data_IF_251667241580
#
_entry.id   IF_251667241580
#
_cell.length_a   1.000
_cell.length_b   1.000
_cell.length_c   1.000
_cell.angle_alpha   90.00
_cell.angle_beta   90.00
_cell.angle_gamma   90.00
#
_symmetry.space_group_name_H-M   'P 1'
#
loop_
_entity.id
_entity.type
_entity.pdbx_description
1 polymer ?
#
# COMPACT_ATOMS: atom_id res chain seq x y z
N UNK A 1 -5.13 -61.33 42.95
CA UNK A 1 -5.53 -60.40 43.57
C UNK A 1 -4.95 -58.75 43.46
N UNK A 2 -4.37 -58.75 42.16
CA UNK A 2 -3.08 -57.33 41.72
C UNK A 2 -3.47 -56.05 42.38
N UNK A 3 -2.20 -55.63 42.88
CA UNK A 3 -2.28 -54.61 43.83
C UNK A 3 -2.39 -52.87 43.25
N UNK A 4 -3.38 -52.92 43.37
CA UNK A 4 -3.63 -51.22 42.82
C UNK A 4 -2.91 -49.87 43.60
N UNK A 5 -1.87 -49.98 42.17
CA UNK A 5 -0.64 -48.73 42.63
C UNK A 5 -1.37 -47.57 42.56
N UNK A 6 -2.21 -46.97 43.82
CA UNK A 6 -2.59 -45.48 44.10
C UNK A 6 -1.22 -44.56 43.82
N UNK A 7 -0.03 -44.77 44.01
CA UNK A 7 1.02 -43.75 43.47
C UNK A 7 1.39 -43.45 41.63
N UNK A 8 0.89 -45.13 40.96
CA UNK A 8 0.65 -44.33 39.24
C UNK A 8 -0.35 -44.21 39.28
N UNK A 9 -1.98 -44.13 39.75
CA UNK A 9 -2.99 -43.27 39.13
C UNK A 9 -3.36 -41.68 39.47
N UNK A 10 -2.34 -41.73 40.84
CA UNK A 10 -2.01 -40.30 41.42
C UNK A 10 -1.51 -39.55 39.93
N UNK A 11 -0.31 -39.90 39.60
CA UNK A 11 0.98 -39.56 38.73
C UNK A 11 0.32 -39.21 37.31
N UNK A 12 -0.46 -40.09 36.91
CA UNK A 12 -1.65 -39.74 35.84
C UNK A 12 -2.88 -38.57 35.89
N UNK A 13 -3.38 -38.85 36.72
CA UNK A 13 -4.63 -37.39 37.24
C UNK A 13 -3.80 -36.56 37.26
N UNK A 14 -2.35 -36.35 37.88
CA UNK A 14 -1.55 -35.06 37.80
C UNK A 14 -0.87 -34.36 36.30
N UNK A 15 -0.37 -35.59 35.83
CA UNK A 15 -0.51 -34.99 33.93
C UNK A 15 -1.32 -34.77 33.20
N UNK A 16 -2.75 -35.40 33.47
CA UNK A 16 -3.92 -35.23 32.59
C UNK A 16 -4.33 -33.73 33.03
N UNK A 17 -4.39 -32.96 34.47
CA UNK A 17 -4.64 -31.81 35.03
C UNK A 17 -3.71 -31.00 34.23
N UNK A 18 -2.43 -31.34 34.07
CA UNK A 18 -1.20 -30.28 33.68
C UNK A 18 -1.65 -29.94 32.50
N UNK A 19 -2.16 -31.01 31.73
CA UNK A 19 -2.47 -31.04 29.99
C UNK A 19 -3.17 -30.41 29.37
N UNK A 20 -4.58 -30.49 30.57
CA UNK A 20 -5.80 -29.64 30.61
C UNK A 20 -5.52 -27.96 30.64
N UNK A 21 -5.38 -27.79 31.69
CA UNK A 21 -4.44 -26.54 31.80
C UNK A 21 -3.41 -25.70 30.93
N UNK A 22 -2.62 -26.46 30.21
CA UNK A 22 -2.15 -26.05 29.04
C UNK A 22 -2.60 -25.55 27.55
N UNK A 23 -3.65 -26.50 27.54
CA UNK A 23 -4.73 -26.79 26.62
C UNK A 23 -5.76 -25.13 26.87
N UNK A 24 -6.21 -24.68 28.03
CA UNK A 24 -6.88 -23.37 28.18
C UNK A 24 -6.30 -22.16 28.23
N UNK A 25 -4.89 -22.20 28.01
CA UNK A 25 -4.13 -20.73 28.01
C UNK A 25 -3.86 -20.56 26.56
N UNK A 26 -3.88 -21.87 25.19
CA UNK A 26 -4.15 -21.27 24.08
C UNK A 26 -4.87 -20.55 23.45
N UNK A 27 -5.98 -20.37 23.95
CA UNK A 27 -7.60 -20.22 23.34
C UNK A 27 -7.99 -18.63 23.80
N UNK A 28 -6.80 -18.15 23.95
CA UNK A 28 -6.66 -16.49 24.56
C UNK A 28 -6.70 -15.82 24.05
N UNK A 29 -6.47 -15.56 22.77
CA UNK A 29 -5.46 -14.28 22.12
C UNK A 29 -7.02 -13.42 21.72
N UNK A 30 -7.13 -12.54 22.52
CA UNK A 30 -8.11 -11.87 22.04
C UNK A 30 -7.68 -10.88 20.76
N UNK A 31 -8.42 -11.60 19.76
CA UNK A 31 -7.72 -11.11 18.19
C UNK A 31 -8.92 -9.80 18.26
N UNK A 32 -8.30 -8.56 18.48
CA UNK A 32 -8.80 -7.23 18.34
C UNK A 32 -8.43 -7.05 16.90
N UNK A 33 -9.06 -7.56 15.87
CA UNK A 33 -9.64 -7.15 14.34
C UNK A 33 -10.13 -5.67 14.02
N UNK A 34 -9.14 -4.45 15.02
CA UNK A 34 -9.68 -3.26 14.66
C UNK A 34 -10.25 -3.19 12.94
N UNK A 35 -11.14 -2.72 12.92
CA UNK A 35 -11.93 -2.28 11.58
C UNK A 35 -11.03 -1.42 10.92
N UNK A 36 -10.21 -1.94 9.83
CA UNK A 36 -9.47 -1.31 8.80
C UNK A 36 -9.70 -0.17 8.12
N UNK A 37 -11.02 0.38 8.87
CA UNK A 37 -11.91 1.09 7.88
C UNK A 37 -11.21 2.52 8.35
N UNK A 38 -10.54 3.63 7.33
CA UNK A 38 -10.41 4.42 8.04
C UNK A 38 -11.34 6.14 7.34
N UNK A 39 -12.28 7.06 8.47
CA UNK A 39 -12.90 7.95 8.01
C UNK A 39 -12.52 9.01 8.17
N UNK A 40 -12.17 9.76 6.80
CA UNK A 40 -11.25 11.21 6.92
C UNK A 40 -12.39 12.69 6.53
N UNK A 41 -12.44 13.39 7.00
CA UNK A 41 -13.49 14.52 6.84
C UNK A 41 -12.40 15.24 6.11
N UNK A 42 -13.02 15.68 5.10
CA UNK A 42 -13.05 16.61 3.66
C UNK A 42 -13.46 18.29 3.97
N UNK A 43 -12.47 18.98 3.71
CA UNK A 43 -13.03 20.34 4.12
C UNK A 43 -14.27 20.75 2.99
N UNK A 44 -14.53 20.21 1.48
CA UNK A 44 -15.26 20.31 0.76
C UNK A 44 -15.09 19.09 0.13
N UNK A 45 -16.29 19.51 -1.17
CA UNK A 45 -16.12 17.67 -1.97
C UNK A 45 -15.48 17.99 -3.24
N UNK A 46 -15.07 16.61 -4.30
CA UNK A 46 -14.23 16.89 -5.07
C UNK A 46 -14.73 17.65 -6.46
N UNK A 47 -14.17 18.05 -7.04
CA UNK A 47 -14.30 18.20 -8.68
C UNK A 47 -14.26 16.87 -9.59
N UNK A 48 -12.51 16.58 -9.88
CA UNK A 48 -12.22 15.90 -10.33
C UNK A 48 -11.14 15.00 -9.88
N UNK A 49 -11.02 13.82 -10.15
CA UNK A 49 -9.91 12.56 -9.89
C UNK A 49 -9.13 12.50 -11.01
N UNK A 50 -9.50 13.16 -12.34
CA UNK A 50 -8.36 13.44 -13.04
C UNK A 50 -6.81 14.17 -12.72
N UNK A 51 -5.25 13.23 -12.62
CA UNK A 51 -4.28 14.00 -12.27
C UNK A 51 -3.89 14.76 -13.32
N UNK A 52 -4.30 15.44 -14.20
CA UNK A 52 -4.16 16.15 -15.11
C UNK A 52 -4.75 17.52 -15.36
N UNK A 53 -5.76 17.68 -13.96
CA UNK A 53 -7.12 18.86 -13.54
C UNK A 53 -6.94 18.83 -12.49
N UNK A 54 -6.19 18.23 -11.59
CA UNK A 54 -6.62 18.63 -10.03
C UNK A 54 -6.26 19.82 -9.95
N UNK A 55 -7.12 20.36 -8.75
CA UNK A 55 -6.83 21.69 -8.66
C UNK A 55 -6.83 22.15 -6.88
N UNK A 56 -7.49 21.21 -6.20
CA UNK A 56 -7.60 21.30 -4.83
C UNK A 56 -7.11 19.91 -4.08
N UNK A 57 -6.75 20.89 -2.54
CA UNK A 57 -5.83 19.67 -1.65
C UNK A 57 -6.33 18.62 -1.65
N UNK A 58 -8.14 18.80 -1.46
CA UNK A 58 -8.59 17.09 -1.19
C UNK A 58 -8.83 16.23 -2.41
N UNK A 59 -8.68 16.97 -3.17
CA UNK A 59 -8.92 15.73 -4.80
C UNK A 59 -7.35 15.17 -4.97
N UNK A 60 -6.01 16.01 -4.42
CA UNK A 60 -4.85 15.54 -4.55
C UNK A 60 -4.90 14.28 -3.40
N UNK A 61 -5.52 14.79 -1.88
CA UNK A 61 -5.45 13.65 -1.33
C UNK A 61 -5.72 12.16 -1.24
N UNK A 62 -6.79 12.38 -2.46
CA UNK A 62 -7.64 11.04 -2.86
C UNK A 62 -6.71 10.41 -3.98
N UNK A 63 -6.43 11.51 -4.87
CA UNK A 63 -5.40 11.16 -5.69
C UNK A 63 -4.58 10.36 -5.74
N UNK A 64 -3.87 10.45 -4.76
CA UNK A 64 -2.58 9.66 -4.15
C UNK A 64 -2.76 8.30 -3.28
N UNK A 65 -4.12 8.49 -3.49
CA UNK A 65 -4.83 6.69 -2.68
C UNK A 65 -4.86 5.99 -3.77
N UNK A 66 -5.22 6.79 -5.01
CA UNK A 66 -6.09 5.56 -6.77
C UNK A 66 -5.09 5.88 -7.09
N UNK A 67 -3.98 6.40 -7.56
CA UNK A 67 -3.21 6.82 -8.82
C UNK A 67 -2.06 6.49 -7.87
N UNK A 68 -0.55 6.02 -8.48
CA UNK A 68 0.71 5.63 -8.28
C UNK A 68 1.72 6.54 -9.60
N UNK A 69 2.58 7.43 -8.86
CA UNK A 69 3.92 7.48 -10.04
C UNK A 69 5.22 6.50 -10.40
N UNK A 70 5.49 7.40 -11.04
CA UNK A 70 7.35 6.62 -11.12
C UNK A 70 8.10 6.35 -9.39
N UNK A 71 7.87 7.99 -8.53
CA UNK A 71 8.44 7.93 -7.31
C UNK A 71 7.26 8.44 -6.42
N UNK A 72 7.22 8.51 -5.25
CA UNK A 72 6.70 8.94 -4.45
C UNK A 72 7.63 9.38 -3.14
N UNK A 73 6.69 10.42 -2.39
CA UNK A 73 7.68 10.96 -1.08
C UNK A 73 6.93 9.83 0.20
N UNK A 74 7.98 9.43 0.85
CA UNK A 74 7.85 8.83 2.31
C UNK A 74 7.25 9.52 3.30
N UNK A 75 7.45 8.73 4.43
CA UNK A 75 6.68 9.50 5.46
C UNK A 75 7.91 10.62 5.95
N UNK A 76 9.08 10.61 5.41
CA UNK A 76 10.14 11.97 5.94
C UNK A 76 10.64 12.43 4.88
N UNK A 77 9.41 12.25 4.17
CA UNK A 77 9.43 13.38 2.84
C UNK A 77 10.72 12.50 1.55
N UNK A 78 11.15 12.15 2.03
CA UNK A 78 12.36 11.37 0.79
C UNK A 78 11.87 10.74 0.00
N UNK A 79 12.53 10.86 -1.19
CA UNK A 79 12.26 10.33 -2.53
C UNK A 79 12.14 8.74 -2.77
N UNK A 80 11.17 7.97 -2.62
CA UNK A 80 11.29 6.24 -2.91
C UNK A 80 10.52 5.85 -3.79
N UNK A 81 10.60 4.63 -4.16
CA UNK A 81 10.22 3.70 -5.20
C UNK A 81 8.41 3.82 -5.64
N UNK A 82 8.09 4.23 -6.54
CA UNK A 82 6.41 3.90 -6.89
C UNK A 82 6.60 2.79 -7.62
N UNK A 83 5.88 2.85 -9.02
CA UNK A 83 5.70 2.18 -10.26
C UNK A 83 6.90 1.76 -10.84
N UNK A 84 7.97 2.52 -10.57
CA UNK A 84 9.31 3.00 -11.00
C UNK A 84 10.48 1.56 -9.93
N UNK A 85 10.76 0.66 -9.73
CA UNK A 85 11.34 0.16 -8.14
C UNK A 85 13.03 0.55 -8.61
N UNK A 86 13.20 1.14 -9.64
CA UNK A 86 14.67 1.58 -9.71
C UNK A 86 14.95 2.79 -10.76
N UNK A 87 16.25 3.56 -10.86
CA UNK A 87 16.09 4.65 -11.75
C UNK A 87 17.66 5.17 -11.52
N UNK A 88 18.06 5.25 -13.14
CA UNK A 88 19.20 5.64 -13.54
C UNK A 88 19.35 7.16 -13.74
N UNK A 89 20.56 8.36 -13.37
CA UNK A 89 20.24 9.54 -13.51
C UNK A 89 21.76 9.49 -14.55
N UNK A 90 21.77 10.24 -15.73
CA UNK A 90 23.16 10.30 -16.27
C UNK A 90 24.21 11.31 -15.90
N UNK A 91 25.17 11.18 -16.42
CA UNK A 91 26.17 12.43 -15.22
C UNK A 91 26.09 13.51 -15.59
N UNK A 92 25.34 13.56 -16.79
CA UNK A 92 24.98 15.46 -16.64
C UNK A 92 23.52 15.85 -16.36
N UNK A 93 22.50 14.95 -15.63
CA UNK A 93 21.29 15.32 -15.00
C UNK A 93 20.02 15.58 -15.65
N UNK A 94 20.61 15.25 -17.64
CA UNK A 94 19.40 15.30 -17.76
C UNK A 94 18.54 14.27 -18.54
N UNK A 95 19.65 13.21 -18.75
CA UNK A 95 18.45 11.58 -18.99
C UNK A 95 18.40 10.93 -18.05
N UNK A 96 17.04 10.75 -17.14
CA UNK A 96 16.18 10.13 -16.72
C UNK A 96 16.23 8.66 -16.97
N UNK A 97 16.59 7.02 -16.38
CA UNK A 97 15.94 6.02 -16.98
C UNK A 97 14.96 5.25 -15.75
N UNK A 98 14.04 5.25 -16.20
CA UNK A 98 13.12 4.23 -15.07
C UNK A 98 13.11 3.09 -15.53
N UNK A 99 12.97 2.07 -14.31
CA UNK A 99 12.63 0.70 -14.54
C UNK A 99 11.68 0.13 -13.67
N UNK A 100 10.73 -0.43 -14.38
CA UNK A 100 8.72 -0.29 -13.99
C UNK A 100 8.86 -1.96 -13.43
N UNK A 101 8.25 -2.17 -12.02
CA UNK A 101 7.87 -2.73 -12.21
C UNK A 101 6.97 -3.88 -12.48
N UNK A 102 7.56 -5.46 -13.04
CA UNK A 102 6.79 -6.06 -13.77
C UNK A 102 5.37 -7.02 -13.55
N UNK A 103 5.23 -6.67 -12.51
CA UNK A 103 4.12 -6.87 -12.17
C UNK A 103 2.99 -5.40 -12.23
N UNK A 104 3.48 -4.64 -11.73
CA UNK A 104 2.45 -3.58 -11.79
C UNK A 104 1.11 -3.91 -13.32
N UNK A 105 -0.13 -3.40 -12.58
CA UNK A 105 -1.42 -3.85 -13.30
C UNK A 105 -2.06 -2.99 -12.54
N UNK A 106 -3.00 -1.88 -13.65
CA UNK A 106 -4.34 -1.33 -13.52
C UNK A 106 -5.30 -2.27 -12.57
N UNK A 107 -6.17 -1.66 -12.12
CA UNK A 107 -7.55 -2.04 -11.28
C UNK A 107 -8.00 -2.74 -12.30
N UNK A 108 -7.84 -3.19 -13.65
CA UNK A 108 -8.87 -3.30 -14.51
C UNK A 108 -7.77 -4.72 -14.66
N UNK A 109 -6.92 -5.17 -14.66
CA UNK A 109 -5.96 -6.21 -14.52
C UNK A 109 -4.81 -6.24 -15.82
N UNK A 110 -5.09 -4.63 -16.64
CA UNK A 110 -3.95 -4.87 -17.43
C UNK A 110 -2.94 -4.27 -17.18
N UNK A 111 -1.19 -5.10 -17.58
CA UNK A 111 -0.51 -4.24 -17.06
C UNK A 111 -0.09 -3.13 -17.24
N UNK A 112 0.61 -2.17 -16.33
CA UNK A 112 1.06 -0.71 -16.25
C UNK A 112 2.70 -0.67 -17.04
N UNK A 113 2.65 0.36 -18.25
CA UNK A 113 3.85 0.18 -18.66
C UNK A 113 4.11 1.48 -19.23
N UNK A 114 5.26 1.29 -19.82
CA UNK A 114 6.04 3.27 -19.68
C UNK A 114 5.35 3.95 -20.80
N UNK A 115 4.33 3.50 -21.62
CA UNK A 115 3.56 3.95 -22.69
C UNK A 115 2.43 4.68 -21.78
N UNK A 116 1.93 4.24 -21.03
CA UNK A 116 0.90 5.18 -19.78
C UNK A 116 1.57 6.45 -19.40
N UNK A 117 2.91 6.16 -19.15
CA UNK A 117 3.23 7.56 -18.37
C UNK A 117 4.11 8.21 -20.02
N UNK A 118 4.06 7.75 -20.74
CA UNK A 118 4.46 8.60 -21.96
C UNK A 118 3.26 9.30 -22.48
N UNK A 119 2.06 8.77 -22.44
CA UNK A 119 0.21 9.19 -22.65
C UNK A 119 -0.31 10.02 -21.87
N UNK A 120 0.21 9.71 -20.36
CA UNK A 120 -0.14 10.85 -19.78
C UNK A 120 0.57 12.31 -19.78
N UNK A 121 1.96 12.35 -19.37
CA UNK A 121 2.47 13.36 -19.90
C UNK A 121 2.34 14.33 -20.98
N UNK A 122 2.10 13.30 -22.22
CA UNK A 122 1.46 14.18 -23.35
C UNK A 122 0.32 14.42 -23.28
N UNK A 123 -0.52 14.03 -23.09
CA UNK A 123 -1.89 14.80 -22.97
C UNK A 123 -1.96 15.87 -21.59
N UNK A 124 -1.30 15.81 -20.81
CA UNK A 124 -1.10 16.82 -20.03
C UNK A 124 -0.38 18.03 -20.52
N UNK A 125 0.50 17.62 -21.30
CA UNK A 125 0.98 19.28 -22.03
C UNK A 125 0.54 19.32 -23.05
N UNK A 126 -0.78 18.73 -23.87
CA UNK A 126 -1.24 19.00 -24.91
C UNK A 126 -2.02 20.46 -24.74
N UNK A 127 -1.29 21.49 -25.46
CA UNK A 127 -2.46 22.92 -25.54
C UNK A 127 -3.76 22.77 -25.67
N UNK A 128 -4.66 21.77 -26.68
CA UNK A 128 -5.89 21.75 -26.53
C UNK A 128 -6.30 21.38 -25.37
N UNK A 129 -5.75 20.54 -24.24
CA UNK A 129 -6.27 19.93 -23.15
C UNK A 129 -6.81 20.84 -21.97
N UNK A 130 -6.20 22.03 -21.94
CA UNK A 130 -6.35 23.04 -20.72
C UNK A 130 -5.82 22.34 -19.26
N UNK A 131 -5.16 21.34 -19.38
CA UNK A 131 -4.44 20.48 -17.82
C UNK A 131 -4.02 21.69 -16.99
N UNK A 132 -4.67 21.15 -16.00
CA UNK A 132 -3.95 22.47 -14.85
C UNK A 132 -2.80 21.73 -14.24
N UNK A 133 -2.01 21.40 -14.41
CA UNK A 133 -0.65 20.65 -13.95
C UNK A 133 0.29 21.14 -15.07
N UNK A 134 0.08 21.76 -15.75
CA UNK A 134 0.89 21.85 -17.74
C UNK A 134 1.92 22.42 -17.34
N UNK A 135 1.66 23.33 -16.24
CA UNK A 135 3.02 24.95 -15.45
C UNK A 135 4.03 23.82 -14.64
N UNK A 136 3.27 22.81 -14.00
CA UNK A 136 4.32 21.41 -13.05
C UNK A 136 5.60 20.95 -14.05
N UNK A 137 5.22 20.72 -15.45
CA UNK A 137 5.81 19.90 -16.03
C UNK A 137 6.92 21.05 -16.79
N UNK A 138 7.06 22.50 -16.93
CA UNK A 138 7.71 23.23 -17.50
C UNK A 138 8.47 23.67 -16.50
N UNK A 139 8.93 23.80 -15.45
CA UNK A 139 9.78 24.16 -14.38
C UNK A 139 10.64 22.64 -13.53
#
# INVERSE_FOLDING_TARGET
MKRFDRKAVFKKIVIAITILSITTLIGCSKEDKASQNLIVALQHGITTLDPAYLRLLNEQYIACNIWEGLVRKNVDGLIEPGIAKSWEVSPDGLKYTFHLRKNAMWSDGKPVTAYDFEYAWKRALDPNKDSAVVFMMYF
#
